data_IF_844290674460
#
_entry.id   IF_844290674460
#
_cell.length_a   1.000
_cell.length_b   1.000
_cell.length_c   1.000
_cell.angle_alpha   90.00
_cell.angle_beta   90.00
_cell.angle_gamma   90.00
#
_symmetry.space_group_name_H-M   'P 1'
#
loop_
_entity.id
_entity.type
_entity.pdbx_description
1 polymer ?
#
# COMPACT_ATOMS: atom_id res chain seq x y z
N UNK A 1 -17.85 -0.32 5.22
CA UNK A 1 -17.43 -0.35 4.20
C UNK A 1 -16.18 -1.33 4.33
N UNK A 2 -15.81 -2.42 3.98
CA UNK A 2 -14.42 -3.14 4.07
C UNK A 2 -12.99 -1.97 3.96
N UNK A 3 -11.56 -2.48 4.15
CA UNK A 3 -10.92 -1.43 3.91
C UNK A 3 -10.46 -1.79 2.62
N UNK A 4 -10.39 -2.55 1.98
CA UNK A 4 -10.56 -2.94 0.56
C UNK A 4 -11.42 -1.89 -0.22
N UNK A 5 -12.72 -2.06 -0.10
CA UNK A 5 -13.05 -0.97 -1.17
C UNK A 5 -13.21 -0.15 -0.55
N UNK A 6 -12.47 0.61 0.63
CA UNK A 6 -11.75 2.42 0.63
C UNK A 6 -10.94 2.45 -0.25
N UNK A 7 -10.06 1.55 -0.15
CA UNK A 7 -8.51 1.90 -1.06
C UNK A 7 -8.64 1.17 -2.65
N UNK A 8 -9.52 1.11 -3.23
CA UNK A 8 -10.52 0.80 -4.15
C UNK A 8 -11.18 1.99 -4.80
N UNK A 9 -11.77 2.24 -3.80
CA UNK A 9 -12.75 4.06 -4.34
C UNK A 9 -12.00 4.94 -4.21
N UNK A 10 -10.41 5.09 -3.41
CA UNK A 10 -9.56 5.99 -3.43
C UNK A 10 -8.53 6.05 -4.66
N UNK A 11 -8.23 4.60 -5.31
CA UNK A 11 -7.52 4.04 -6.14
C UNK A 11 -8.16 4.55 -7.77
N UNK A 12 -9.73 4.20 -7.89
CA UNK A 12 -10.59 4.42 -9.09
C UNK A 12 -10.24 6.26 -9.54
N UNK A 13 -9.97 6.92 -9.18
CA UNK A 13 -9.34 8.26 -9.31
C UNK A 13 -7.81 8.95 -9.76
N UNK A 14 -7.10 7.83 -9.88
CA UNK A 14 -5.69 7.77 -9.90
C UNK A 14 -5.41 7.19 -11.14
N UNK A 15 -4.24 7.78 -11.96
CA UNK A 15 -4.00 7.50 -12.60
C UNK A 15 -2.73 6.39 -12.36
N UNK A 16 -2.01 6.44 -11.77
CA UNK A 16 -0.29 6.24 -11.22
C UNK A 16 0.11 7.03 -9.62
N UNK A 17 0.73 6.45 -8.67
CA UNK A 17 0.48 6.59 -7.61
C UNK A 17 2.24 6.33 -7.16
N UNK A 18 2.82 7.11 -5.93
CA UNK A 18 4.17 6.92 -5.15
C UNK A 18 3.41 6.10 -3.75
N UNK A 19 4.67 5.57 -3.43
CA UNK A 19 4.33 5.22 -1.86
C UNK A 19 5.52 5.53 -0.89
N UNK A 20 5.29 5.66 0.22
CA UNK A 20 5.61 6.02 1.27
C UNK A 20 5.46 4.70 2.37
N UNK A 21 6.78 4.25 3.07
CA UNK A 21 7.10 3.09 3.82
C UNK A 21 7.36 3.71 4.79
N UNK A 22 7.06 2.83 6.09
CA UNK A 22 7.07 3.36 7.30
C UNK A 22 8.84 4.12 8.04
N UNK A 23 9.24 3.47 7.31
CA UNK A 23 11.02 4.03 6.94
C UNK A 23 11.19 5.16 6.02
N UNK A 24 10.42 5.61 5.30
CA UNK A 24 10.74 6.64 4.01
C UNK A 24 9.97 6.26 2.65
N UNK A 25 10.37 6.75 1.23
CA UNK A 25 9.96 7.03 0.40
C UNK A 25 11.08 5.33 -0.14
N UNK A 26 10.10 4.56 -0.82
CA UNK A 26 10.88 3.36 -2.03
C UNK A 26 11.12 4.03 -3.08
N UNK A 27 12.58 3.86 -2.93
CA UNK A 27 13.05 5.18 -4.25
C UNK A 27 12.78 6.89 -4.65
N UNK A 28 12.90 6.83 -5.69
CA UNK A 28 12.93 8.64 -5.46
C UNK A 28 11.07 8.92 -6.30
N UNK A 29 10.46 9.18 -5.34
CA UNK A 29 9.15 9.88 -5.54
C UNK A 29 8.49 10.45 -6.56
N UNK A 30 9.24 11.21 -7.42
CA UNK A 30 9.12 11.80 -8.89
C UNK A 30 9.67 11.01 -10.01
N UNK A 31 10.25 10.06 -9.97
CA UNK A 31 11.07 9.01 -10.38
C UNK A 31 10.24 7.39 -10.53
N UNK A 32 9.80 7.18 -9.23
CA UNK A 32 9.17 6.13 -8.80
C UNK A 32 7.56 6.36 -8.74
N UNK A 33 6.66 5.77 -9.96
CA UNK A 33 5.02 5.85 -10.15
C UNK A 33 5.11 4.74 -10.56
N UNK A 34 3.88 3.64 -9.63
CA UNK A 34 3.33 2.99 -10.40
C UNK A 34 1.93 2.59 -10.26
N UNK A 35 1.26 2.13 -11.63
CA UNK A 35 -0.19 1.77 -11.52
C UNK A 35 -0.52 0.37 -10.49
N UNK A 36 -1.83 0.74 -9.89
CA UNK A 36 -2.04 -0.40 -8.83
C UNK A 36 -2.81 -1.75 -10.31
N UNK A 37 -2.02 -2.98 -10.05
CA UNK A 37 -2.84 -4.04 -10.55
C UNK A 37 -3.99 -4.46 -9.93
N UNK A 38 -3.94 -4.72 -8.91
CA UNK A 38 -5.25 -5.06 -8.55
C UNK A 38 -4.57 -5.23 -6.81
N UNK A 39 -6.36 -4.85 -5.83
CA UNK A 39 -6.24 -4.94 -4.20
C UNK A 39 -7.14 -6.31 -4.29
N UNK A 40 -6.32 -7.30 -3.12
CA UNK A 40 -6.94 -8.54 -2.91
C UNK A 40 -6.96 -8.31 -1.70
N UNK A 41 -8.61 -9.00 -1.29
CA UNK A 41 -8.48 -9.35 0.26
C UNK A 41 -7.89 -11.17 0.41
N UNK A 42 -7.22 -11.19 1.86
CA UNK A 42 -6.86 -12.23 2.24
C UNK A 42 -7.50 -12.87 3.45
N UNK A 43 -7.22 -13.58 3.87
CA UNK A 43 -7.95 -14.00 5.22
C UNK A 43 -7.55 -13.44 6.12
N UNK A 44 -6.38 -12.91 6.50
CA UNK A 44 -5.93 -11.57 7.91
C UNK A 44 -5.07 -10.92 6.93
N UNK A 45 -6.03 -9.63 5.95
CA UNK A 45 -5.78 -8.12 5.88
C UNK A 45 -5.89 -8.60 4.31
N UNK A 46 -5.25 -7.38 3.68
CA UNK A 46 -4.84 -7.63 2.27
C UNK A 46 -3.90 -7.19 1.89
N UNK A 47 -3.89 -7.31 -0.08
CA UNK A 47 -2.47 -6.58 -0.73
C UNK A 47 -2.54 -6.30 -2.00
N UNK A 48 -1.99 -5.16 -1.85
CA UNK A 48 -2.03 -4.41 -3.16
C UNK A 48 -0.79 -4.69 -4.18
N UNK A 49 -1.14 -5.31 -5.16
CA UNK A 49 0.05 -5.51 -6.24
C UNK A 49 -0.29 -3.95 -7.15
N UNK A 50 1.34 -3.66 -7.86
CA UNK A 50 1.43 -2.73 -7.84
C UNK A 50 2.63 -3.51 -9.67
N UNK A 51 2.27 -2.44 -11.04
CA UNK A 51 3.16 -2.69 -11.73
C UNK A 51 4.74 -3.11 -11.35
N UNK A 52 5.54 -3.59 -12.19
CA UNK A 52 7.20 -3.99 -11.80
C UNK A 52 7.09 -5.01 -10.85
N UNK A 53 6.18 -6.00 -10.38
CA UNK A 53 6.16 -7.02 -9.61
C UNK A 53 6.37 -6.52 -8.28
N UNK A 54 5.83 -5.50 -7.77
CA UNK A 54 5.62 -4.88 -6.37
C UNK A 54 4.26 -5.40 -5.89
N UNK A 55 4.61 -5.24 -4.31
CA UNK A 55 3.74 -5.63 -3.84
C UNK A 55 3.59 -4.88 -2.11
N UNK A 56 2.31 -4.71 -1.87
CA UNK A 56 2.54 -4.05 -0.15
C UNK A 56 1.55 -5.38 0.61
N UNK A 57 1.45 -5.65 1.48
CA UNK A 57 1.31 -6.85 1.85
C UNK A 57 0.76 -6.17 3.57
N UNK A 58 -0.79 -6.32 3.59
CA UNK A 58 -0.92 -5.63 5.18
C UNK A 58 -1.55 -7.10 5.66
N UNK A 59 -1.43 -7.26 7.21
CA UNK A 59 -2.13 -8.38 7.80
C UNK A 59 -2.48 -7.78 9.18
N UNK A 60 -3.15 -8.20 9.47
CA UNK A 60 -4.51 -7.84 10.64
C UNK A 60 -5.77 -6.99 10.08
N UNK A 61 -6.33 -6.20 11.27
CA UNK A 61 -7.07 -4.97 10.68
C UNK A 61 -6.23 -3.52 10.36
N UNK A 62 -6.63 -2.69 10.25
CA UNK A 62 -5.85 -1.29 9.50
C UNK A 62 -6.77 -0.82 9.25
N UNK A 63 -6.05 0.43 9.60
CA UNK A 63 -7.06 1.87 9.93
C UNK A 63 -6.96 2.51 8.52
N UNK A 64 -8.07 3.19 7.69
CA UNK A 64 -8.00 3.81 6.20
C UNK A 64 -8.02 4.91 6.66
N UNK A 65 -7.09 5.75 6.26
CA UNK A 65 -7.36 7.33 6.34
C UNK A 65 -6.75 8.01 5.18
N UNK A 66 -7.86 9.20 4.65
CA UNK A 66 -7.71 9.92 3.51
C UNK A 66 -7.45 11.26 3.87
N UNK A 67 -6.28 11.85 3.13
CA UNK A 67 -6.05 12.94 3.97
C UNK A 67 -5.25 13.90 2.69
N UNK A 68 -5.76 14.53 2.20
CA UNK A 68 -5.91 15.55 0.98
C UNK A 68 -5.89 14.42 0.11
N UNK A 69 -4.42 14.80 -1.00
CA UNK A 69 -4.36 13.81 -2.14
C UNK A 69 -3.67 12.35 -1.61
N UNK A 70 -3.67 11.77 -0.47
CA UNK A 70 -3.14 10.57 0.20
C UNK A 70 -4.00 10.00 0.90
N UNK A 71 -3.56 8.56 0.62
CA UNK A 71 -4.19 7.18 1.77
C UNK A 71 -2.91 6.70 2.48
N UNK A 72 -3.77 7.30 3.75
CA UNK A 72 -2.65 6.82 4.90
C UNK A 72 -3.13 5.22 5.46
N UNK A 73 -2.22 3.96 5.41
CA UNK A 73 -2.82 2.75 5.92
C UNK A 73 -2.05 2.62 7.38
N UNK A 74 -2.35 2.67 8.35
CA UNK A 74 -1.93 2.33 9.74
C UNK A 74 -2.87 1.40 10.50
N UNK A 75 -2.21 0.86 11.71
CA UNK A 75 -2.29 0.16 12.97
C UNK A 75 -2.95 -1.24 12.42
N UNK A 76 -2.06 -2.01 11.11
CA UNK A 76 -1.47 -3.15 10.11
C UNK A 76 -0.53 -3.94 11.43
N UNK A 77 -0.97 -4.78 11.52
CA UNK A 77 0.07 -6.00 12.68
C UNK A 77 1.41 -5.54 11.90
N UNK A 78 1.22 -6.05 10.78
CA UNK A 78 2.57 -6.38 9.70
C UNK A 78 2.26 -5.62 8.54
N UNK A 79 3.62 -5.34 7.61
CA UNK A 79 2.98 -4.90 6.67
C UNK A 79 4.52 -5.21 5.82
N UNK A 80 4.33 -6.11 4.56
CA UNK A 80 5.31 -6.57 3.81
C UNK A 80 5.59 -5.78 2.95
N UNK A 81 6.40 -5.19 2.46
CA UNK A 81 6.72 -4.83 0.73
C UNK A 81 7.90 -6.07 0.19
N UNK A 82 6.93 -6.14 -1.02
CA UNK A 82 7.72 -7.31 -1.28
C UNK A 82 7.83 -6.33 -3.13
N UNK A 83 8.96 -7.57 -3.63
CA UNK A 83 9.70 -7.10 -4.89
C UNK A 83 9.84 -8.53 -5.27
N UNK A 84 9.44 -8.41 -7.13
CA UNK A 84 9.34 -9.44 -7.34
C UNK A 84 9.83 -11.35 -6.91
N UNK A 85 8.67 -11.21 -6.08
CA UNK A 85 8.13 -12.54 -5.35
C UNK A 85 9.56 -12.51 -3.98
N UNK A 86 9.94 -11.35 -3.59
CA UNK A 86 11.11 -11.51 -2.48
C UNK A 86 10.73 -10.47 -1.63
N UNK A 87 10.37 -10.35 0.06
CA UNK A 87 10.37 -9.76 0.65
C UNK A 87 11.43 -8.83 0.91
N UNK A 88 11.11 -7.72 0.72
CA UNK A 88 12.38 -7.04 0.97
C UNK A 88 12.80 -6.16 2.14
N UNK A 89 11.22 -5.86 2.66
CA UNK A 89 10.95 -5.24 4.29
C UNK A 89 10.14 -5.65 4.80
N UNK A 90 9.84 -5.57 5.93
CA UNK A 90 8.53 -6.18 6.80
C UNK A 90 8.72 -4.74 8.20
N UNK A 91 7.59 -4.60 8.75
CA UNK A 91 7.57 -3.37 9.26
C UNK A 91 6.02 -3.78 10.24
N UNK A 92 6.19 -3.91 11.48
CA UNK A 92 5.45 -3.75 12.73
C UNK A 92 4.86 -2.76 13.47
N UNK A 93 5.28 -1.28 12.74
CA UNK A 93 4.81 -0.30 13.03
C UNK A 93 4.98 0.79 11.81
N UNK A 94 4.26 2.23 12.50
CA UNK A 94 3.88 3.27 11.80
C UNK A 94 3.01 3.40 10.43
N UNK A 95 3.37 3.71 9.21
CA UNK A 95 2.21 3.91 8.42
C UNK A 95 2.46 3.74 7.10
N UNK A 96 1.52 3.66 6.29
CA UNK A 96 2.06 3.23 4.65
C UNK A 96 1.04 4.49 4.09
N UNK A 97 1.97 5.49 3.19
CA UNK A 97 1.24 6.87 2.47
C UNK A 97 1.30 6.19 0.87
N UNK A 98 0.16 6.20 0.32
CA UNK A 98 -0.20 6.24 -0.81
C UNK A 98 -0.39 7.49 -1.48
N UNK A 99 0.16 7.84 -2.17
CA UNK A 99 0.27 9.48 -3.26
C UNK A 99 0.36 9.40 -4.54
#
# INVERSE_FOLDING_TARGET
MKQTERVNEWLKKRCSICFFLPNGPYGRPFDNQYYVDEVKELEDGFIIHFTDDLALRFNGEVTILESEDKLIIEDFRVCEFECRGIIQSRYDYGHVSLC
#
